data_IF_952420878566
#
_entry.id   IF_952420878566
#
_cell.length_a   1.000
_cell.length_b   1.000
_cell.length_c   1.000
_cell.angle_alpha   90.00
_cell.angle_beta   90.00
_cell.angle_gamma   90.00
#
_symmetry.space_group_name_H-M   'P 1'
#
loop_
_entity.id
_entity.type
_entity.pdbx_description
1 polymer ?
#
# COMPACT_ATOMS: atom_id res chain seq x y z
N UNK A 1 -24.40 19.66 -7.15
CA UNK A 1 -23.70 18.74 -7.08
C UNK A 1 -22.43 18.75 -5.53
N UNK A 2 -22.32 17.85 -4.79
CA UNK A 2 -21.25 17.78 -3.33
C UNK A 2 -20.49 18.92 -3.47
N UNK A 3 -20.05 19.61 -2.79
CA UNK A 3 -18.72 20.18 -2.41
C UNK A 3 -18.05 19.55 -1.52
N UNK A 4 -16.63 18.61 -2.21
CA UNK A 4 -15.92 18.11 -1.74
C UNK A 4 -14.97 19.02 -1.17
N UNK A 5 -14.88 18.85 0.18
CA UNK A 5 -14.07 20.10 0.36
C UNK A 5 -13.02 19.01 1.20
N UNK A 6 -11.30 19.41 0.78
CA UNK A 6 -10.71 18.72 1.35
C UNK A 6 -9.52 19.43 1.95
N UNK A 7 -9.28 18.64 3.32
CA UNK A 7 -8.05 19.45 3.83
C UNK A 7 -7.22 18.76 3.08
N UNK A 8 -6.30 19.38 2.31
CA UNK A 8 -5.09 19.11 1.69
C UNK A 8 -3.97 18.56 2.41
N UNK A 9 -3.99 20.06 3.07
CA UNK A 9 -2.57 19.57 4.64
C UNK A 9 -2.35 18.28 5.23
N UNK A 10 -3.75 18.21 5.82
CA UNK A 10 -4.05 16.82 6.34
C UNK A 10 -3.51 15.52 5.37
N UNK A 11 -4.19 15.43 4.07
CA UNK A 11 -4.02 14.71 3.33
C UNK A 11 -2.91 14.09 2.77
N UNK A 12 -2.30 15.11 2.93
CA UNK A 12 -0.63 14.81 2.03
C UNK A 12 0.14 14.36 3.46
N UNK A 13 0.10 14.77 4.40
CA UNK A 13 0.49 14.41 5.62
C UNK A 13 0.42 12.87 6.03
N UNK A 14 -1.06 12.63 6.17
CA UNK A 14 -1.52 11.06 5.92
C UNK A 14 -0.73 10.10 4.93
N UNK A 15 -0.95 10.86 3.35
CA UNK A 15 -0.71 10.16 2.68
C UNK A 15 1.23 9.57 2.79
N UNK A 16 1.57 10.62 3.10
CA UNK A 16 3.05 10.61 3.39
C UNK A 16 3.59 9.55 4.43
N UNK A 17 3.05 9.82 5.42
CA UNK A 17 2.64 8.99 6.39
C UNK A 17 2.78 7.07 5.97
N UNK A 18 1.60 7.18 5.23
CA UNK A 18 0.88 5.64 4.99
C UNK A 18 2.45 5.37 3.86
N UNK A 19 2.91 5.92 3.13
CA UNK A 19 3.84 5.73 2.08
C UNK A 19 4.86 4.86 3.44
N UNK A 20 5.39 5.94 4.09
CA UNK A 20 6.73 5.44 4.67
C UNK A 20 5.85 4.14 5.38
N UNK A 21 5.46 4.17 6.12
CA UNK A 21 4.97 2.72 6.82
C UNK A 21 4.25 1.72 5.66
N UNK A 22 4.11 1.68 4.33
CA UNK A 22 4.08 1.22 3.75
C UNK A 22 5.62 0.49 3.34
N UNK A 23 6.58 1.37 3.26
CA UNK A 23 7.83 0.83 3.11
C UNK A 23 8.64 0.00 3.76
N UNK A 24 8.21 0.44 5.12
CA UNK A 24 8.60 -0.37 6.19
C UNK A 24 8.45 -1.59 6.32
N UNK A 25 7.07 -1.77 6.29
CA UNK A 25 6.16 -3.58 6.17
C UNK A 25 6.92 -4.13 5.20
N UNK A 26 6.89 -3.41 3.67
CA UNK A 26 7.47 -4.06 2.66
C UNK A 26 8.81 -4.65 3.05
N UNK A 27 9.41 -3.82 3.40
CA UNK A 27 10.99 -4.40 4.17
C UNK A 27 10.71 -5.27 5.03
N UNK A 28 10.29 -5.30 6.13
CA UNK A 28 10.00 -6.14 7.13
C UNK A 28 9.15 -7.72 6.82
N UNK A 29 8.11 -7.46 5.79
CA UNK A 29 7.76 -8.42 5.33
C UNK A 29 8.93 -9.44 4.31
N UNK A 30 9.48 -8.69 3.13
CA UNK A 30 10.69 -9.49 2.13
C UNK A 30 11.72 -10.41 3.60
N UNK A 31 12.24 -9.35 4.62
CA UNK A 31 13.40 -10.28 5.66
C UNK A 31 12.82 -11.21 6.29
N UNK A 32 11.49 -11.45 5.66
CA UNK A 32 10.72 -13.15 6.67
C UNK A 32 10.21 -13.88 5.92
N UNK A 33 10.88 -13.97 4.97
CA UNK A 33 10.40 -15.32 4.03
C UNK A 33 9.86 -16.71 4.75
N UNK A 34 8.80 -17.37 4.74
CA UNK A 34 8.79 -18.56 5.22
C UNK A 34 10.04 -19.70 4.90
N UNK A 35 10.73 -20.07 5.77
CA UNK A 35 11.13 -21.62 5.60
C UNK A 35 10.63 -22.48 6.30
N UNK A 36 9.40 -23.46 5.67
CA UNK A 36 9.00 -24.69 6.76
C UNK A 36 10.00 -26.06 5.90
N UNK A 37 10.95 -26.63 6.87
CA UNK A 37 11.34 -27.71 6.57
C UNK A 37 10.19 -28.67 5.99
N UNK A 38 10.11 -29.69 5.30
CA UNK A 38 9.44 -30.81 5.11
C UNK A 38 9.05 -31.86 5.88
N UNK A 39 10.69 -32.23 6.64
CA UNK A 39 10.72 -33.17 7.50
C UNK A 39 10.10 -32.63 8.78
N UNK A 40 10.05 -31.10 9.08
CA UNK A 40 9.48 -30.86 10.38
C UNK A 40 7.60 -31.14 10.33
N UNK A 41 7.34 -31.40 9.55
CA UNK A 41 5.73 -31.93 9.29
C UNK A 41 5.96 -33.75 10.07
N UNK A 42 6.77 -34.52 10.52
CA UNK A 42 7.03 -35.91 11.23
C UNK A 42 7.26 -36.78 9.45
N UNK A 43 7.33 -38.36 10.33
CA UNK A 43 8.05 -39.09 9.91
C UNK A 43 6.25 -39.42 9.14
N UNK A 44 6.47 -39.70 7.85
CA UNK A 44 5.56 -40.21 6.88
C UNK A 44 4.16 -39.11 6.75
N UNK A 45 4.67 -37.92 7.19
CA UNK A 45 4.00 -37.00 6.95
C UNK A 45 4.48 -35.74 5.84
N UNK A 46 5.66 -36.59 5.10
CA UNK A 46 6.10 -35.45 4.20
C UNK A 46 5.22 -34.60 3.00
N UNK A 47 4.36 -35.68 2.08
CA UNK A 47 3.23 -34.66 1.16
C UNK A 47 2.93 -33.85 2.23
N UNK A 48 2.59 -33.87 3.30
CA UNK A 48 1.54 -32.38 4.05
C UNK A 48 2.68 -31.54 4.24
N UNK A 49 3.72 -31.99 4.49
CA UNK A 49 4.90 -30.91 4.90
C UNK A 49 5.28 -30.01 3.59
N UNK A 50 5.02 -30.99 2.06
CA UNK A 50 5.05 -30.33 0.89
C UNK A 50 4.66 -28.78 1.08
N UNK A 51 2.93 -29.66 1.15
CA UNK A 51 1.71 -28.67 0.92
C UNK A 51 1.45 -27.46 1.96
N UNK A 52 2.31 -27.89 3.28
CA UNK A 52 2.39 -26.99 4.27
C UNK A 52 3.30 -25.68 3.61
N UNK A 53 4.58 -26.26 3.17
CA UNK A 53 5.50 -25.12 2.84
C UNK A 53 5.27 -24.07 1.39
N UNK A 54 4.34 -25.26 0.47
CA UNK A 54 3.84 -24.36 -0.17
C UNK A 54 2.77 -23.16 -0.51
N UNK A 55 1.54 -24.16 0.50
CA UNK A 55 0.66 -22.85 1.28
C UNK A 55 1.41 -21.28 1.84
N UNK A 56 2.23 -21.77 2.13
CA UNK A 56 3.16 -20.15 3.51
C UNK A 56 3.62 -19.90 2.10
N UNK A 57 4.91 -20.16 1.55
CA UNK A 57 5.02 -19.31 0.32
C UNK A 57 3.78 -18.89 -0.44
N UNK A 58 2.98 -19.17 -1.08
CA UNK A 58 1.22 -18.63 -1.72
C UNK A 58 1.54 -17.40 -1.07
N UNK A 59 0.61 -17.94 0.65
CA UNK A 59 0.49 -16.80 1.74
C UNK A 59 1.20 -15.77 1.83
N UNK A 60 2.72 -16.20 2.13
CA UNK A 60 3.86 -14.70 1.80
C UNK A 60 3.92 -13.86 0.73
N UNK A 61 3.96 -14.40 -0.64
CA UNK A 61 3.45 -13.72 -2.23
C UNK A 61 2.72 -12.87 -2.05
N UNK A 62 1.38 -13.81 -1.96
CA UNK A 62 0.10 -12.49 -1.75
C UNK A 62 -0.04 -11.60 -0.66
N UNK A 63 1.13 -11.20 0.28
CA UNK A 63 1.52 -10.55 0.82
C UNK A 63 2.01 -9.92 0.77
N UNK A 64 3.11 -9.66 -0.58
CA UNK A 64 3.78 -9.10 -1.14
C UNK A 64 3.03 -8.54 -1.80
N UNK A 65 2.52 -8.58 -3.00
CA UNK A 65 1.24 -8.19 -3.68
C UNK A 65 0.23 -7.12 -3.32
N UNK A 66 -0.23 -7.04 -1.92
CA UNK A 66 -1.32 -6.52 -1.17
C UNK A 66 -0.63 -5.33 -0.72
N UNK A 67 0.57 -5.40 -0.40
CA UNK A 67 1.97 -4.20 0.30
C UNK A 67 2.05 -3.59 -1.23
N UNK A 68 2.43 -4.15 -2.40
CA UNK A 68 2.67 -3.15 -3.21
C UNK A 68 1.57 -2.39 -3.92
N UNK A 69 0.32 -2.71 -4.37
CA UNK A 69 -0.74 -2.47 -4.15
C UNK A 69 -1.27 -1.43 -3.44
N UNK A 70 -1.05 -1.40 -1.97
CA UNK A 70 -1.03 -0.20 -1.34
C UNK A 70 -0.37 0.48 -1.63
N UNK A 71 1.17 0.73 -1.77
CA UNK A 71 2.42 1.61 -2.15
C UNK A 71 1.99 2.42 -3.57
N UNK A 72 1.29 1.53 -4.60
CA UNK A 72 0.73 2.06 -5.74
C UNK A 72 -0.57 2.82 -5.65
N UNK A 73 -1.30 2.45 -4.78
CA UNK A 73 -2.40 3.13 -4.20
C UNK A 73 -2.12 4.40 -3.70
N UNK A 74 -1.22 4.45 -2.69
CA UNK A 74 -0.73 5.45 -2.16
C UNK A 74 0.03 6.75 -3.14
N UNK A 75 0.75 6.33 -3.90
CA UNK A 75 0.97 6.87 -4.89
C UNK A 75 0.05 7.94 -5.97
N UNK A 76 -0.53 7.08 -6.22
CA UNK A 76 -1.67 7.55 -7.19
C UNK A 76 -2.21 8.55 -6.54
N UNK A 77 -2.64 8.55 -4.66
CA UNK A 77 -3.60 9.06 -3.90
C UNK A 77 -3.09 10.54 -3.88
N UNK A 78 -1.68 10.91 -3.38
CA UNK A 78 -0.74 11.67 -3.47
C UNK A 78 -0.58 12.41 -4.81
N UNK A 79 -0.68 12.30 -5.80
CA UNK A 79 -0.83 12.36 -7.27
C UNK A 79 -2.26 13.59 -7.03
N UNK A 80 -3.53 13.33 -6.96
CA UNK A 80 -4.74 13.10 -6.68
C UNK A 80 -4.88 14.26 -6.55
N UNK A 81 -4.09 14.33 -5.10
CA UNK A 81 -4.25 15.30 -4.39
C UNK A 81 -3.82 16.97 -4.47
N UNK A 82 -2.30 16.22 -5.17
CA UNK A 82 -1.82 17.80 -6.09
C UNK A 82 -2.47 18.15 -7.22
N UNK A 83 -3.07 17.46 -7.79
CA UNK A 83 -4.04 18.08 -8.94
C UNK A 83 -5.07 18.82 -8.44
N UNK A 84 -6.02 18.15 -7.58
CA UNK A 84 -6.47 18.93 -6.76
C UNK A 84 -6.59 20.15 -6.44
N UNK A 85 -5.26 20.20 -5.51
CA UNK A 85 -5.04 21.17 -4.98
C UNK A 85 -4.56 22.64 -6.05
N UNK A 86 -3.79 22.21 -7.38
CA UNK A 86 -3.43 23.06 -8.17
C UNK A 86 -4.98 23.56 -8.80
N UNK A 87 -6.39 23.17 -9.15
CA UNK A 87 -6.81 23.12 -9.98
C UNK A 87 -8.00 24.46 -8.74
N UNK A 88 -7.75 23.56 -7.41
CA UNK A 88 -8.09 25.00 -6.65
C UNK A 88 -8.12 26.20 -6.68
N UNK A 89 -6.74 26.16 -6.35
CA UNK A 89 -5.63 27.38 -6.66
C UNK A 89 -5.84 28.39 -7.61
N UNK A 90 -5.95 27.66 -8.97
CA UNK A 90 -6.30 28.22 -10.41
C UNK A 90 -7.79 28.83 -10.85
N UNK A 91 -8.53 28.11 -10.31
CA UNK A 91 -9.99 28.45 -9.85
C UNK A 91 -10.11 29.77 -9.01
N UNK A 92 -9.63 29.92 -7.90
CA UNK A 92 -9.74 30.76 -7.02
C UNK A 92 -8.49 31.90 -7.54
N UNK A 93 -8.11 32.18 -8.47
CA UNK A 93 -7.18 33.02 -8.95
C UNK A 93 -8.20 33.73 -10.01
N UNK A 94 -8.97 32.24 -10.97
CA UNK A 94 -9.97 32.89 -11.64
C UNK A 94 -10.94 33.56 -11.24
N UNK A 95 -11.54 33.74 -10.07
CA UNK A 95 -13.02 33.91 -9.30
C UNK A 95 -12.40 35.52 -8.89
N UNK A 96 -11.06 35.50 -8.38
CA UNK A 96 -10.54 36.91 -8.01
C UNK A 96 -10.54 37.47 -8.85
N UNK A 97 -9.91 37.27 -10.19
CA UNK A 97 -9.96 38.39 -11.06
C UNK A 97 -10.93 39.17 -12.27
N UNK A 98 -12.34 38.44 -11.22
CA UNK A 98 -13.45 38.81 -11.86
C UNK A 98 -14.40 39.81 -10.87
N UNK A 99 -14.02 39.86 -9.91
CA UNK A 99 -14.59 41.04 -8.46
C UNK A 99 -13.36 41.90 -8.63
#
# INVERSE_FOLDING_TARGET
MSEISLDITAARSALREMSEETDIQRHRHAARTPDFPVSAAGAGFASHGVRLRDMLTRLHDLGSERLDAVAVTTIAASRQVEVYHVTDEDFGVELGAQA
#
